data_IF_825599685339
#
_entry.id   IF_825599685339
#
_cell.length_a   1.000
_cell.length_b   1.000
_cell.length_c   1.000
_cell.angle_alpha   90.00
_cell.angle_beta   90.00
_cell.angle_gamma   90.00
#
_symmetry.space_group_name_H-M   'P 1'
#
loop_
_entity.id
_entity.type
_entity.pdbx_description
1 polymer ?
#
# COMPACT_ATOMS: atom_id res chain seq x y z
N UNK A 1 -0.49 59.95 -38.86
CA UNK A 1 0.42 58.98 -39.17
C UNK A 1 0.73 58.44 -37.63
N UNK A 2 -0.07 56.86 -37.17
CA UNK A 2 -0.06 56.79 -35.93
C UNK A 2 0.39 55.35 -35.93
N UNK A 3 1.15 54.87 -35.54
CA UNK A 3 1.66 53.25 -35.10
C UNK A 3 0.58 52.86 -33.97
N UNK A 4 -0.05 52.09 -34.27
CA UNK A 4 -0.96 51.29 -33.64
C UNK A 4 0.21 50.02 -32.94
N UNK A 5 0.77 49.91 -31.91
CA UNK A 5 1.57 48.93 -31.18
C UNK A 5 0.76 48.18 -30.10
N UNK A 6 -0.24 47.46 -30.69
CA UNK A 6 -1.22 46.30 -30.20
C UNK A 6 -0.58 45.18 -29.72
N UNK A 7 0.70 44.83 -28.10
CA UNK A 7 1.48 43.98 -28.28
C UNK A 7 0.08 43.61 -26.91
N UNK A 8 -0.45 42.65 -27.34
CA UNK A 8 -1.37 42.02 -26.21
C UNK A 8 -0.20 41.03 -25.21
N UNK A 9 -0.63 40.76 -23.89
CA UNK A 9 0.02 40.06 -23.13
C UNK A 9 -0.44 38.85 -23.24
N UNK A 10 0.44 38.34 -23.73
CA UNK A 10 0.50 36.48 -24.01
C UNK A 10 1.34 35.37 -22.81
N UNK A 11 0.91 35.78 -21.67
CA UNK A 11 1.67 35.06 -20.62
C UNK A 11 1.06 34.04 -19.86
N UNK A 12 1.11 32.93 -21.42
CA UNK A 12 1.02 31.02 -20.65
C UNK A 12 1.72 31.10 -19.30
N UNK A 13 1.58 31.24 -17.98
CA UNK A 13 1.75 31.47 -16.86
C UNK A 13 0.82 30.00 -15.94
N UNK A 14 1.19 28.84 -16.99
CA UNK A 14 0.47 27.70 -16.41
C UNK A 14 1.44 26.50 -16.13
N UNK A 15 2.22 27.05 -15.30
CA UNK A 15 3.15 26.57 -14.42
C UNK A 15 3.34 26.20 -13.27
N UNK A 16 2.40 26.58 -12.49
CA UNK A 16 2.47 26.17 -11.18
C UNK A 16 1.66 25.39 -11.02
N UNK A 17 -0.18 25.28 -11.55
CA UNK A 17 -1.22 24.63 -11.18
C UNK A 17 -1.28 23.58 -12.12
N UNK A 18 -0.04 23.10 -12.76
CA UNK A 18 -0.30 21.71 -13.22
C UNK A 18 0.52 20.38 -11.99
N UNK A 19 1.03 20.71 -11.20
CA UNK A 19 1.84 20.39 -10.34
C UNK A 19 0.49 19.87 -8.75
N UNK A 20 0.16 20.80 -8.73
CA UNK A 20 -0.90 20.89 -7.01
C UNK A 20 -2.39 19.92 -7.87
N UNK A 21 -2.92 20.19 -9.05
CA UNK A 21 -3.89 19.98 -9.41
C UNK A 21 -4.25 18.72 -9.31
N UNK A 22 -3.03 17.73 -9.98
CA UNK A 22 -2.74 16.63 -10.57
C UNK A 22 -2.62 15.61 -9.13
N UNK A 23 -1.73 16.23 -8.44
CA UNK A 23 -1.57 15.42 -6.71
C UNK A 23 -2.93 15.70 -5.67
N UNK A 24 -3.75 16.39 -5.58
CA UNK A 24 -5.05 16.77 -4.95
C UNK A 24 -5.93 15.57 -5.43
N UNK A 25 -6.11 15.42 -6.64
CA UNK A 25 -6.99 14.45 -7.53
C UNK A 25 -6.48 13.07 -7.32
N UNK A 26 -5.07 12.84 -7.44
CA UNK A 26 -4.42 11.49 -7.06
C UNK A 26 -4.49 11.13 -5.61
N UNK A 27 -4.17 12.43 -4.45
CA UNK A 27 -4.19 11.69 -3.27
C UNK A 27 -5.84 11.74 -2.70
N UNK A 28 -6.93 12.81 -3.05
CA UNK A 28 -8.48 12.40 -2.69
C UNK A 28 -8.77 10.57 -3.67
N UNK A 29 -8.24 10.29 -4.42
CA UNK A 29 -8.51 9.17 -5.56
C UNK A 29 -7.70 7.78 -4.84
N UNK A 30 -6.82 7.90 -3.83
CA UNK A 30 -5.96 6.81 -3.55
C UNK A 30 -5.38 6.83 -2.10
N UNK A 31 -5.69 7.86 -1.40
CA UNK A 31 -5.67 7.99 0.01
C UNK A 31 -6.14 7.47 1.06
N UNK A 32 -7.10 7.01 1.48
CA UNK A 32 -8.55 6.08 1.95
C UNK A 32 -8.57 4.64 1.43
N UNK A 33 -8.12 4.40 0.65
CA UNK A 33 -7.61 2.87 0.00
C UNK A 33 -6.76 2.48 0.81
N UNK A 34 -5.68 3.37 0.55
CA UNK A 34 -3.86 3.12 1.16
C UNK A 34 -3.72 3.26 2.74
N UNK A 35 -4.71 3.86 3.43
CA UNK A 35 -4.72 4.02 4.46
C UNK A 35 -5.33 2.29 5.08
N UNK A 36 -6.01 1.81 4.72
CA UNK A 36 -6.94 0.89 5.37
C UNK A 36 -5.92 -0.19 4.75
N UNK A 37 -5.03 -0.71 3.62
CA UNK A 37 -3.96 -1.07 3.33
C UNK A 37 -3.15 -1.41 4.56
N UNK A 38 -2.46 -0.40 4.96
CA UNK A 38 -1.79 -0.01 6.24
C UNK A 38 -2.34 -0.28 7.46
N UNK A 39 -3.37 -0.09 7.58
CA UNK A 39 -4.14 -0.53 8.60
C UNK A 39 -4.31 -2.24 8.82
N UNK A 40 -4.35 -2.78 7.26
CA UNK A 40 -4.35 -4.10 7.50
C UNK A 40 -2.77 -4.95 7.70
N UNK A 41 -1.70 -3.99 7.42
CA UNK A 41 -0.34 -4.14 7.78
C UNK A 41 -0.27 -3.81 8.68
N UNK A 42 -0.57 -3.11 9.81
CA UNK A 42 -0.52 -2.43 11.21
C UNK A 42 -1.33 -3.08 12.17
N UNK A 43 -2.15 -3.25 11.81
CA UNK A 43 -3.39 -3.26 12.98
C UNK A 43 -4.32 -2.31 14.35
N UNK A 44 -3.24 -1.00 13.61
CA UNK A 44 -3.23 0.41 14.23
C UNK A 44 -3.56 1.51 13.10
N UNK A 45 -4.72 1.87 13.39
CA UNK A 45 -5.21 2.99 12.20
C UNK A 45 -4.41 4.47 12.18
N UNK A 46 -4.44 4.97 13.54
CA UNK A 46 -3.33 6.09 13.65
C UNK A 46 -2.12 6.10 12.95
N UNK A 47 -0.93 4.85 13.67
CA UNK A 47 0.05 4.35 13.10
C UNK A 47 -0.20 4.18 11.29
N UNK A 48 -1.46 3.87 10.86
CA UNK A 48 -1.05 3.83 9.57
C UNK A 48 -1.70 5.15 8.58
N UNK A 49 -2.58 5.78 9.52
CA UNK A 49 -2.81 7.59 8.97
C UNK A 49 -1.49 7.99 8.98
N UNK A 50 -0.76 8.43 10.05
CA UNK A 50 0.25 9.03 10.34
C UNK A 50 1.57 8.59 9.30
N UNK A 51 1.57 6.91 9.04
CA UNK A 51 2.19 6.47 7.58
C UNK A 51 2.03 7.07 6.37
N UNK A 52 0.96 6.93 6.24
CA UNK A 52 0.29 7.04 5.02
C UNK A 52 0.24 8.69 4.71
N UNK A 53 0.02 10.20 5.50
CA UNK A 53 0.14 11.23 5.29
C UNK A 53 1.87 11.49 5.30
N UNK A 54 2.54 10.86 5.90
CA UNK A 54 4.17 11.17 5.89
C UNK A 54 4.70 10.75 4.20
N UNK A 55 3.78 9.75 3.80
CA UNK A 55 4.19 9.10 2.54
C UNK A 55 3.63 9.98 1.64
N UNK A 56 2.36 10.28 1.81
CA UNK A 56 2.21 11.78 0.94
C UNK A 56 3.06 12.79 0.98
N UNK A 57 3.14 12.99 2.13
CA UNK A 57 4.18 15.02 2.08
C UNK A 57 5.46 14.42 1.04
N UNK A 58 6.26 12.94 1.13
CA UNK A 58 7.25 13.13 0.45
C UNK A 58 7.22 12.29 -0.69
N UNK A 59 5.59 12.16 -1.10
CA UNK A 59 5.55 12.03 -2.73
C UNK A 59 5.20 13.66 -3.32
N UNK A 60 5.15 14.46 -2.55
CA UNK A 60 4.77 15.92 -3.00
C UNK A 60 6.16 16.62 -3.41
N UNK A 61 6.42 16.36 -2.16
CA UNK A 61 8.11 17.06 -2.39
C UNK A 61 8.62 16.36 -3.33
N UNK A 62 8.53 15.37 -4.22
CA UNK A 62 8.93 14.65 -5.54
C UNK A 62 7.64 14.25 -6.63
N UNK A 63 7.04 15.43 -6.87
CA UNK A 63 5.59 14.86 -7.56
C UNK A 63 5.84 14.94 -9.05
N UNK A 64 6.79 16.21 -9.71
CA UNK A 64 7.09 15.91 -10.85
C UNK A 64 7.92 14.99 -11.21
N UNK A 65 8.60 14.15 -10.86
CA UNK A 65 9.60 13.12 -10.77
C UNK A 65 9.14 11.86 -10.98
N UNK A 66 7.67 11.31 -9.99
CA UNK A 66 7.16 10.64 -9.83
C UNK A 66 6.42 10.19 -10.84
N UNK A 67 5.33 11.19 -11.15
CA UNK A 67 4.66 11.59 -12.39
C UNK A 67 5.35 11.15 -13.84
N UNK A 68 6.38 11.54 -13.97
CA UNK A 68 7.50 11.32 -15.18
C UNK A 68 8.25 9.72 -15.11
N UNK A 69 7.73 9.04 -14.18
CA UNK A 69 8.37 7.64 -14.04
C UNK A 69 7.22 6.64 -14.20
N UNK A 70 5.92 7.53 -13.90
CA UNK A 70 5.10 6.68 -14.31
C UNK A 70 3.48 6.61 -13.28
N UNK A 71 3.41 5.76 -12.88
CA UNK A 71 2.27 5.25 -11.73
C UNK A 71 2.74 5.75 -10.26
N UNK A 72 2.48 7.00 -10.03
CA UNK A 72 2.78 7.23 -8.45
C UNK A 72 2.75 6.31 -7.37
N UNK A 73 1.32 5.24 -7.55
CA UNK A 73 1.04 4.51 -6.24
C UNK A 73 2.12 3.53 -6.15
N UNK A 74 2.70 3.15 -6.32
CA UNK A 74 3.43 1.71 -6.09
C UNK A 74 4.30 2.61 -5.10
N UNK A 75 5.08 3.64 -5.53
CA UNK A 75 6.14 4.32 -4.91
C UNK A 75 5.69 4.90 -3.35
N UNK A 76 4.40 5.40 -3.58
CA UNK A 76 3.47 5.93 -2.09
C UNK A 76 3.32 4.58 -1.46
N UNK A 77 3.07 3.66 -2.08
CA UNK A 77 2.59 2.39 -1.32
C UNK A 77 4.03 1.89 -0.39
N UNK A 78 5.06 1.91 -0.97
CA UNK A 78 5.98 1.01 -0.81
C UNK A 78 6.60 2.55 0.18
N UNK A 79 6.69 2.87 0.50
CA UNK A 79 7.40 4.65 1.68
C UNK A 79 5.79 4.26 2.24
N UNK A 80 4.84 4.15 2.78
CA UNK A 80 4.03 4.56 3.63
C UNK A 80 3.95 2.92 4.45
N UNK A 81 4.18 1.97 3.79
CA UNK A 81 4.39 0.28 4.04
C UNK A 81 6.18 0.12 5.19
N UNK A 82 7.04 0.85 4.58
CA UNK A 82 8.08 0.81 4.90
C UNK A 82 8.39 1.68 6.49
N UNK A 83 7.95 2.90 6.27
CA UNK A 83 7.33 3.48 7.55
C UNK A 83 6.79 2.89 8.53
N UNK A 84 5.23 2.22 8.11
CA UNK A 84 4.68 1.43 9.48
C UNK A 84 5.25 0.95 9.76
N UNK A 85 5.83 -0.78 9.19
CA UNK A 85 6.94 -1.67 9.31
C UNK A 85 7.69 -0.82 10.78
N UNK A 86 8.13 0.12 10.10
CA UNK A 86 9.72 0.72 10.54
C UNK A 86 9.33 0.96 12.03
N UNK A 87 8.04 1.43 12.18
CA UNK A 87 7.21 2.02 13.58
C UNK A 87 7.19 1.30 14.38
N UNK A 88 6.22 -0.01 13.58
CA UNK A 88 5.92 -1.24 14.33
C UNK A 88 7.20 -1.82 14.99
N UNK A 89 8.11 -2.17 14.33
CA UNK A 89 9.43 -2.52 14.76
C UNK A 89 9.71 -2.30 15.96
N UNK A 90 9.89 -0.23 16.21
CA UNK A 90 10.22 0.07 17.34
C UNK A 90 9.21 0.00 18.41
N UNK A 91 8.14 0.34 18.45
CA UNK A 91 6.86 0.29 19.24
C UNK A 91 7.32 -1.06 19.99
N UNK A 92 7.23 -2.47 19.10
CA UNK A 92 7.28 -3.43 19.81
C UNK A 92 8.55 -4.26 20.63
N UNK A 93 9.65 -3.54 20.26
CA UNK A 93 10.62 -3.07 21.10
C UNK A 93 10.49 -2.43 22.33
N UNK A 94 9.34 -1.16 22.56
CA UNK A 94 9.19 -0.87 23.60
C UNK A 94 7.96 -1.61 24.16
N UNK A 95 7.15 -2.19 23.78
CA UNK A 95 5.50 -3.32 24.19
C UNK A 95 6.23 -4.55 24.42
N UNK A 96 7.58 -4.84 24.58
CA UNK A 96 7.96 -5.91 25.48
C UNK A 96 7.96 -5.07 27.08
N UNK A 97 7.94 -3.90 27.25
CA UNK A 97 7.93 -3.46 28.57
C UNK A 97 6.49 -2.61 29.03
N UNK A 98 5.57 -2.36 28.12
CA UNK A 98 4.07 -1.80 28.27
C UNK A 98 3.10 -2.24 27.06
N UNK A 99 2.38 -3.19 27.98
CA UNK A 99 1.30 -3.72 26.82
C UNK A 99 0.09 -3.01 27.37
N UNK A 100 -0.16 -1.66 25.89
CA UNK A 100 -1.26 -0.70 26.32
C UNK A 100 -2.15 -1.12 24.82
N UNK A 101 -3.32 -1.96 24.65
CA UNK A 101 -4.13 -1.42 23.81
C UNK A 101 -4.60 0.06 23.70
N UNK A 102 -4.58 0.77 22.15
CA UNK A 102 -5.14 2.06 22.27
C UNK A 102 -6.52 1.69 21.93
N UNK A 103 -7.53 3.19 22.64
CA UNK A 103 -8.81 2.71 22.08
C UNK A 103 -8.78 2.48 20.69
N UNK A 104 -9.72 1.56 20.02
CA UNK A 104 -10.22 1.31 19.09
C UNK A 104 -11.14 2.65 18.51
N UNK A 105 -10.51 3.25 17.06
CA UNK A 105 -10.96 4.44 16.83
C UNK A 105 -12.14 4.21 15.63
N UNK A 106 -13.34 4.57 15.92
CA UNK A 106 -14.53 4.49 15.51
C UNK A 106 -14.04 4.30 13.50
N UNK A 107 -13.74 2.55 13.42
CA UNK A 107 -13.94 2.68 11.90
C UNK A 107 -15.31 2.31 11.46
N UNK A 108 -15.89 2.91 10.10
CA UNK A 108 -17.03 2.68 10.04
C UNK A 108 -17.65 1.25 10.00
N UNK A 109 -18.52 0.79 10.41
CA UNK A 109 -19.17 -0.52 11.06
C UNK A 109 -18.55 -1.41 10.02
N UNK A 110 -17.04 -2.14 10.68
CA UNK A 110 -16.04 -3.32 10.11
C UNK A 110 -17.37 -4.48 10.76
N UNK A 111 -17.73 -5.41 9.11
CA UNK A 111 -18.40 -6.52 9.66
C UNK A 111 -17.15 -7.40 10.72
N UNK A 112 -18.11 -8.06 11.34
CA UNK A 112 -17.48 -9.01 12.07
C UNK A 112 -15.83 -10.36 11.42
N UNK A 113 -16.10 -10.49 10.11
CA UNK A 113 -15.59 -11.14 9.13
C UNK A 113 -13.71 -10.76 8.97
N UNK A 114 -14.30 -8.81 8.87
CA UNK A 114 -12.83 -7.86 9.23
C UNK A 114 -12.42 -7.95 10.00
N UNK A 115 -13.21 -7.63 11.28
CA UNK A 115 -12.33 -7.77 12.71
C UNK A 115 -11.64 -9.65 12.55
N UNK A 116 -12.13 -10.25 12.24
CA UNK A 116 -11.62 -11.00 12.46
C UNK A 116 -10.34 -11.58 11.52
N UNK A 117 -10.62 -11.03 10.44
CA UNK A 117 -9.32 -10.79 9.53
C UNK A 117 -8.11 -10.23 10.02
N UNK A 118 -8.37 -9.10 10.47
CA UNK A 118 -7.59 -8.04 11.23
C UNK A 118 -6.76 -8.83 12.36
N UNK A 119 -7.36 -9.39 12.96
CA UNK A 119 -6.56 -10.31 14.28
C UNK A 119 -6.15 -11.37 13.55
N UNK A 120 -6.19 -12.17 12.66
CA UNK A 120 -5.56 -13.25 12.14
C UNK A 120 -4.55 -12.55 11.78
N UNK A 121 -4.65 -11.29 11.10
CA UNK A 121 -3.49 -10.89 10.20
C UNK A 121 -2.11 -10.44 11.39
N UNK A 122 -3.03 -10.20 12.82
CA UNK A 122 -1.96 -9.67 13.54
C UNK A 122 -1.24 -10.83 14.50
N UNK A 123 -1.15 -12.28 14.02
CA UNK A 123 -0.60 -13.11 14.57
C UNK A 123 0.56 -13.08 13.26
N UNK A 124 0.64 -12.92 12.62
CA UNK A 124 1.88 -13.37 11.29
C UNK A 124 3.07 -12.25 11.88
N UNK A 125 3.89 -12.74 11.60
CA UNK A 125 5.36 -11.64 11.20
C UNK A 125 4.80 -10.13 10.48
N UNK A 126 5.41 -9.14 10.79
CA UNK A 126 5.20 -8.14 9.58
C UNK A 126 5.33 -8.47 8.10
N UNK A 127 6.62 -8.86 8.06
CA UNK A 127 6.73 -9.40 6.93
C UNK A 127 6.12 -10.34 5.81
N UNK A 128 5.34 -11.13 6.90
CA UNK A 128 4.53 -12.04 6.31
C UNK A 128 3.09 -11.76 6.01
N UNK A 129 2.35 -10.74 7.02
CA UNK A 129 1.55 -9.55 6.64
C UNK A 129 1.84 -9.29 5.56
N UNK A 130 2.69 -7.98 5.55
CA UNK A 130 2.85 -7.50 4.49
C UNK A 130 2.71 -8.14 3.32
N UNK A 131 3.55 -8.94 2.58
CA UNK A 131 3.81 -9.88 1.53
C UNK A 131 1.85 -10.60 1.48
N UNK A 132 1.23 -11.04 2.03
CA UNK A 132 -0.26 -11.16 2.30
C UNK A 132 -0.66 -9.92 2.14
N UNK A 133 -0.86 -9.04 2.96
CA UNK A 133 -2.24 -7.87 2.14
C UNK A 133 -1.37 -7.60 0.75
N UNK A 134 -0.46 -6.94 0.66
CA UNK A 134 0.05 -7.18 -0.51
C UNK A 134 -0.73 -8.22 -2.08
N UNK A 135 -0.44 -8.91 -1.85
CA UNK A 135 -1.05 -10.22 -2.58
C UNK A 135 -1.88 -10.21 -2.73
N UNK A 136 -2.56 -10.69 -1.81
CA UNK A 136 -4.04 -10.82 -1.84
C UNK A 136 -5.13 -9.78 -1.90
N UNK A 137 -4.96 -8.83 -0.75
CA UNK A 137 -5.92 -7.60 -0.70
C UNK A 137 -5.80 -6.70 -1.79
N UNK A 138 -4.24 -6.79 -2.44
CA UNK A 138 -4.42 -5.46 -3.42
C UNK A 138 -4.30 -6.11 -5.04
N UNK A 139 -4.05 -7.78 -4.86
CA UNK A 139 -3.30 -8.46 -6.20
C UNK A 139 -2.63 -8.06 -6.77
N UNK A 140 -1.61 -7.87 -6.41
CA UNK A 140 -0.11 -7.80 -6.78
C UNK A 140 0.15 -9.06 -7.15
N UNK A 141 0.66 -9.09 -8.37
CA UNK A 141 1.75 -10.52 -8.65
C UNK A 141 2.52 -10.43 -7.90
N UNK A 142 3.49 -11.65 -7.43
CA UNK A 142 5.14 -11.75 -6.48
C UNK A 142 5.78 -10.90 -7.15
N UNK A 143 5.69 -10.74 -8.04
CA UNK A 143 7.18 -10.30 -8.97
C UNK A 143 6.91 -8.59 -8.43
N UNK A 144 5.83 -7.60 -8.28
CA UNK A 144 5.37 -6.93 -7.86
C UNK A 144 5.62 -6.48 -6.33
N UNK A 145 5.24 -7.78 -5.78
CA UNK A 145 4.98 -7.54 -4.13
C UNK A 145 6.88 -7.58 -4.20
N UNK A 146 7.61 -8.26 -4.52
CA UNK A 146 9.25 -8.59 -4.61
C UNK A 146 9.96 -7.04 -4.96
N UNK A 147 9.44 -6.81 -5.72
CA UNK A 147 10.23 -5.02 -5.91
C UNK A 147 9.96 -3.77 -5.12
N UNK A 148 8.74 -4.16 -4.17
CA UNK A 148 7.81 -3.11 -3.69
C UNK A 148 8.91 -3.36 -1.93
N UNK A 149 8.51 -4.82 -1.56
CA UNK A 149 9.25 -5.36 -0.48
C UNK A 149 10.29 -5.40 -0.42
N UNK A 150 11.66 -5.31 -1.73
CA UNK A 150 12.91 -5.60 -1.48
C UNK A 150 13.18 -6.89 -1.16
N UNK A 151 12.38 -7.70 -1.21
CA UNK A 151 12.45 -9.44 -0.70
C UNK A 151 12.59 -10.11 -2.37
N UNK A 152 13.15 -10.94 -2.32
CA UNK A 152 13.48 -11.79 -3.74
C UNK A 152 11.89 -12.72 -3.77
N UNK A 153 11.66 -12.63 -4.81
CA UNK A 153 10.40 -13.77 -5.63
C UNK A 153 10.05 -14.98 -4.68
N UNK A 154 11.53 -15.77 -4.78
CA UNK A 154 11.56 -16.95 -3.73
C UNK A 154 11.64 -17.04 -2.25
N UNK A 155 11.31 -15.71 -1.38
CA UNK A 155 11.08 -15.40 -0.05
C UNK A 155 9.59 -14.73 0.05
N UNK A 156 9.27 -14.11 -0.86
CA UNK A 156 7.94 -13.77 -1.31
C UNK A 156 6.91 -15.02 -0.92
N UNK A 157 7.04 -15.90 -1.95
CA UNK A 157 6.66 -17.27 -2.02
C UNK A 157 6.58 -17.89 -0.31
N UNK A 158 7.86 -17.97 -0.36
CA UNK A 158 8.44 -18.87 1.05
C UNK A 158 7.20 -18.16 2.08
N UNK A 159 6.95 -16.67 2.22
CA UNK A 159 6.39 -16.07 3.07
C UNK A 159 4.85 -16.13 3.10
N UNK A 160 4.21 -16.18 1.84
CA UNK A 160 3.36 -16.44 1.63
C UNK A 160 2.51 -17.52 1.69
N UNK A 161 3.47 -18.75 1.55
CA UNK A 161 3.32 -19.74 2.31
C UNK A 161 3.13 -20.23 3.34
N UNK A 162 3.89 -19.83 4.23
CA UNK A 162 3.66 -20.14 5.95
C UNK A 162 2.65 -19.30 6.20
N UNK A 163 2.70 -17.79 5.66
CA UNK A 163 1.53 -17.18 6.37
C UNK A 163 -0.13 -17.67 5.78
N UNK A 164 -0.32 -18.24 4.31
CA UNK A 164 -1.27 -19.10 4.17
C UNK A 164 -1.38 -20.30 5.72
N UNK A 165 -0.80 -21.15 5.48
CA UNK A 165 -0.64 -22.21 6.53
C UNK A 165 -1.49 -21.37 8.06
N UNK A 166 -0.98 -20.17 8.21
CA UNK A 166 -1.27 -19.72 9.56
C UNK A 166 -2.45 -19.28 9.73
N UNK A 167 -2.71 -18.77 8.53
CA UNK A 167 -3.93 -18.26 8.48
C UNK A 167 -4.90 -19.15 8.25
N UNK A 168 -4.58 -20.49 7.57
CA UNK A 168 -5.98 -21.12 7.40
C UNK A 168 -6.14 -22.06 8.87
N UNK A 169 -5.28 -22.18 9.50
CA UNK A 169 -5.28 -22.49 11.07
C UNK A 169 -6.12 -22.31 12.06
N UNK A 170 -6.46 -20.57 11.54
CA UNK A 170 -7.31 -19.46 12.53
C UNK A 170 -8.27 -19.56 11.58
N UNK A 171 -8.21 -19.18 10.63
CA UNK A 171 -10.15 -18.83 9.88
C UNK A 171 -10.57 -19.99 9.80
N UNK A 172 -9.88 -21.48 9.81
CA UNK A 172 -10.82 -22.38 9.17
C UNK A 172 -11.31 -22.43 7.87
N UNK A 173 -11.72 -23.05 7.43
CA UNK A 173 -11.98 -23.29 5.74
C UNK A 173 -12.15 -22.18 4.62
N UNK A 174 -11.68 -20.82 5.44
CA UNK A 174 -12.24 -19.76 4.57
C UNK A 174 -10.79 -19.32 3.61
N UNK A 175 -10.67 -20.89 3.00
CA UNK A 175 -9.34 -20.58 2.09
C UNK A 175 -9.53 -19.85 0.79
N UNK A 176 -9.05 -18.68 0.72
CA UNK A 176 -9.33 -17.88 -0.72
C UNK A 176 -9.23 -18.76 -1.82
N UNK A 177 -9.94 -18.94 -3.15
CA UNK A 177 -9.59 -20.06 -4.23
C UNK A 177 -8.95 -19.59 -4.68
N UNK A 178 -8.21 -20.79 -5.30
CA UNK A 178 -6.56 -20.88 -5.77
C UNK A 178 -6.71 -18.94 -7.13
N UNK A 179 -5.55 -18.75 -6.97
CA UNK A 179 -5.34 -17.45 -7.69
C UNK A 179 -5.48 -17.82 -9.49
N UNK A 180 -6.22 -17.55 -10.50
CA UNK A 180 -6.52 -18.10 -11.54
C UNK A 180 -5.19 -18.26 -12.42
N UNK A 181 -4.25 -17.51 -11.98
CA UNK A 181 -2.80 -17.27 -12.75
C UNK A 181 -1.29 -18.47 -12.89
N UNK A 182 -2.04 -19.96 -12.55
CA UNK A 182 -1.32 -21.14 -12.53
C UNK A 182 -1.56 -21.90 -14.07
N UNK A 183 -2.40 -21.87 -14.70
CA UNK A 183 -3.31 -22.62 -15.30
C UNK A 183 -2.50 -21.96 -17.23
N UNK A 184 -1.33 -21.72 -17.48
CA UNK A 184 -1.50 -21.25 -19.02
C UNK A 184 0.38 -21.13 -18.98
N UNK A 185 0.87 -22.21 -19.11
CA UNK A 185 1.77 -22.99 -20.04
C UNK A 185 2.34 -24.49 -19.71
N UNK A 186 1.27 -25.01 -19.86
CA UNK A 186 1.81 -26.64 -20.87
C UNK A 186 0.81 -27.01 -21.84
N UNK A 187 0.71 -26.36 -22.37
CA UNK A 187 -0.22 -27.27 -24.03
C UNK A 187 0.53 -26.67 -25.11
N UNK A 188 1.99 -26.78 -25.35
CA UNK A 188 2.24 -26.60 -26.85
C UNK A 188 3.89 -27.21 -27.04
N UNK A 189 4.02 -28.69 -27.11
CA UNK A 189 4.82 -29.08 -27.65
C UNK A 189 4.51 -30.87 -27.73
N UNK A 190 3.78 -30.75 -28.50
CA UNK A 190 3.75 -32.63 -29.29
C UNK A 190 2.75 -32.15 -30.27
N UNK A 191 3.17 -31.53 -31.85
CA UNK A 191 3.13 -32.62 -32.84
C UNK A 191 3.94 -32.06 -33.90
#
# INVERSE_FOLDING_TARGET
MTTDDNRGPGGDDAGPQRGAGGFDAFYAATAKRLVSTVYAMTGDLAEAEDAVQEAYVRAWQRWDRLVREGDPLPWVRTVASRLAISTWRRARGRLLAHRRHGPQADLPELSADRVALIEALRELTPQQRQVIVLHHLLDLPVEQVSRETGASSGAVRTRLSRARKLLGERLGDIAPPPSPNIAVKEATHHA
#
